data_IF_118510581599
#
_entry.id   IF_118510581599
#
_cell.length_a   1.000
_cell.length_b   1.000
_cell.length_c   1.000
_cell.angle_alpha   90.00
_cell.angle_beta   90.00
_cell.angle_gamma   90.00
#
_symmetry.space_group_name_H-M   'P 1'
#
loop_
_entity.id
_entity.type
_entity.pdbx_description
1 polymer ?
#
# COMPACT_ATOMS: atom_id res chain seq x y z
N UNK A 1 -1.50 14.11 5.50
CA UNK A 1 -1.87 12.58 4.54
C UNK A 1 -3.44 12.18 5.04
N UNK A 2 -4.20 11.88 4.58
CA UNK A 2 -5.63 11.67 4.97
C UNK A 2 -5.62 10.46 5.74
N UNK A 3 -6.93 10.47 6.55
CA UNK A 3 -6.85 9.61 7.25
C UNK A 3 -7.22 7.74 6.50
N UNK A 4 -6.76 7.05 7.63
CA UNK A 4 -6.62 5.89 7.10
C UNK A 4 -8.57 4.93 6.20
N UNK A 5 -9.11 5.58 6.91
CA UNK A 5 -10.85 5.34 6.65
C UNK A 5 -11.28 6.29 5.27
N UNK A 6 -10.45 7.37 5.35
CA UNK A 6 -11.04 8.51 4.31
C UNK A 6 -9.99 7.58 2.88
N UNK A 7 -9.01 7.05 3.23
CA UNK A 7 -8.44 6.21 2.19
C UNK A 7 -8.58 5.46 1.61
N UNK A 8 -8.89 4.44 2.45
CA UNK A 8 -10.03 3.32 1.93
C UNK A 8 -11.16 3.47 0.80
N UNK A 9 -11.67 4.45 1.76
CA UNK A 9 -13.17 4.93 0.69
C UNK A 9 -12.30 5.39 -0.60
N UNK A 10 -12.00 5.82 -1.03
CA UNK A 10 -11.03 6.44 -1.99
C UNK A 10 -10.89 5.37 -2.98
N UNK A 11 -9.90 4.24 -2.20
CA UNK A 11 -9.34 3.11 -3.10
C UNK A 11 -10.33 2.89 -3.48
N UNK A 12 -11.54 2.10 -2.65
CA UNK A 12 -13.20 1.23 -3.12
C UNK A 12 -13.82 2.23 -4.15
N UNK A 13 -13.72 3.61 -4.56
CA UNK A 13 -13.98 4.31 -5.24
C UNK A 13 -13.37 4.49 -6.34
N UNK A 14 -12.31 5.04 -6.34
CA UNK A 14 -11.07 4.74 -7.55
C UNK A 14 -9.72 4.03 -7.38
N UNK A 15 -9.82 2.82 -7.23
CA UNK A 15 -9.05 1.90 -7.36
C UNK A 15 -7.49 2.28 -7.58
N UNK A 16 -7.66 3.13 -9.38
CA UNK A 16 -6.54 3.44 -9.84
C UNK A 16 -5.96 5.05 -9.51
N UNK A 17 -6.62 6.03 -8.92
CA UNK A 17 -5.73 6.94 -8.67
C UNK A 17 -5.32 7.25 -6.77
N UNK A 18 -4.51 6.24 -6.91
CA UNK A 18 -4.05 6.14 -5.53
C UNK A 18 -2.84 6.87 -5.43
N UNK A 19 -2.25 7.81 -4.69
CA UNK A 19 -0.65 8.22 -4.54
C UNK A 19 0.01 7.10 -3.62
N UNK A 20 1.27 6.77 -3.70
CA UNK A 20 1.91 5.97 -3.41
C UNK A 20 1.93 5.71 -1.81
N UNK A 21 2.21 7.16 -1.48
CA UNK A 21 2.54 7.32 -0.01
C UNK A 21 1.10 6.88 0.80
N UNK A 22 -0.32 7.31 0.26
CA UNK A 22 -1.23 7.13 0.78
C UNK A 22 -1.60 5.52 0.70
N UNK A 23 -1.32 4.67 0.10
CA UNK A 23 -1.65 2.85 0.03
C UNK A 23 -0.57 2.82 1.16
N UNK A 24 0.85 3.13 0.88
CA UNK A 24 1.81 2.80 1.76
C UNK A 24 1.31 2.87 3.02
N UNK A 25 0.48 4.41 3.76
CA UNK A 25 0.06 3.95 4.95
C UNK A 25 -1.12 3.13 5.41
N UNK A 26 -1.31 3.05 4.19
CA UNK A 26 -2.59 1.77 4.52
C UNK A 26 -1.72 0.48 4.84
N UNK A 27 -1.38 -0.24 3.94
CA UNK A 27 -0.06 -1.12 3.75
C UNK A 27 0.64 -1.28 5.64
N UNK A 28 0.89 -0.15 5.91
CA UNK A 28 1.63 -0.03 6.65
C UNK A 28 0.77 0.01 8.01
N UNK A 29 -0.28 0.44 8.45
CA UNK A 29 -2.03 0.70 9.28
C UNK A 29 -2.05 -1.25 9.31
N UNK A 30 -2.13 -2.35 8.62
CA UNK A 30 -2.40 -3.42 8.38
C UNK A 30 -1.76 -4.39 8.32
N UNK A 31 -0.25 -4.20 7.75
CA UNK A 31 0.68 -5.28 7.65
C UNK A 31 1.75 -5.28 8.06
N UNK A 32 2.05 -3.84 9.43
CA UNK A 32 3.14 -3.40 9.54
C UNK A 32 4.25 -2.98 9.00
N UNK A 33 5.38 -2.63 9.35
CA UNK A 33 6.42 -1.99 8.80
C UNK A 33 6.42 -2.56 7.57
N UNK A 34 7.23 -2.82 5.86
CA UNK A 34 7.87 -3.15 5.02
C UNK A 34 9.11 -3.80 5.32
N UNK A 35 9.83 -5.30 4.82
CA UNK A 35 10.83 -5.62 4.80
C UNK A 35 12.28 -5.13 4.30
N UNK A 36 11.36 -3.95 3.38
CA UNK A 36 12.55 -3.09 2.70
C UNK A 36 12.03 -1.63 2.38
N UNK A 37 12.69 -0.58 2.60
CA UNK A 37 11.80 0.53 2.73
C UNK A 37 12.70 1.42 1.65
N UNK A 38 13.99 0.94 1.11
CA UNK A 38 15.10 1.83 0.40
C UNK A 38 14.49 1.89 -1.38
N UNK A 39 13.93 1.76 -1.41
CA UNK A 39 13.22 1.29 -3.41
C UNK A 39 11.94 1.79 -3.32
N UNK A 40 11.63 1.85 -4.48
CA UNK A 40 9.89 2.36 -4.94
C UNK A 40 9.22 1.14 -4.88
N UNK A 41 9.69 -0.09 -4.40
CA UNK A 41 9.09 -1.38 -4.04
C UNK A 41 9.03 -1.42 -3.11
N UNK A 42 8.18 -1.96 -2.50
CA UNK A 42 7.80 -2.10 -1.23
C UNK A 42 7.02 -3.14 -0.36
N UNK A 43 7.64 -4.48 -0.11
CA UNK A 43 7.04 -5.85 0.55
C UNK A 43 6.17 -5.74 1.57
N UNK A 44 5.21 -6.66 1.71
CA UNK A 44 4.59 -6.71 3.11
C UNK A 44 4.49 -7.96 3.43
N UNK A 45 4.58 -8.19 4.39
CA UNK A 45 3.93 -9.61 5.11
C UNK A 45 2.49 -9.87 5.92
N UNK A 46 2.10 -10.71 5.25
CA UNK A 46 0.59 -10.65 5.88
C UNK A 46 0.50 -11.40 6.86
N UNK A 47 -1.06 -11.29 7.58
CA UNK A 47 -0.79 -12.37 8.96
C UNK A 47 -1.45 -13.73 8.46
N UNK A 48 -1.92 -13.84 6.81
CA UNK A 48 -2.40 -14.93 6.89
C UNK A 48 -1.64 -16.30 6.05
N UNK A 49 -2.71 -17.34 6.54
CA UNK A 49 -1.37 -18.82 6.17
C UNK A 49 -1.05 -19.00 4.88
N UNK A 50 0.03 -19.43 4.53
CA UNK A 50 0.35 -19.80 3.42
C UNK A 50 1.67 -18.77 2.59
N UNK A 51 2.33 -17.62 3.84
CA UNK A 51 2.79 -16.77 3.70
C UNK A 51 2.73 -15.79 2.31
N UNK A 52 1.52 -15.32 1.85
CA UNK A 52 1.41 -14.25 1.20
C UNK A 52 1.96 -13.01 1.26
N UNK A 53 1.85 -12.46 0.07
CA UNK A 53 2.93 -11.07 0.25
C UNK A 53 2.11 -10.07 -0.77
N UNK A 54 2.16 -9.20 0.22
CA UNK A 54 1.61 -7.65 -0.34
C UNK A 54 2.59 -7.19 -1.28
N UNK A 55 2.97 -6.96 -2.40
CA UNK A 55 4.16 -5.77 -2.97
C UNK A 55 2.91 -4.51 -3.66
N UNK A 56 3.96 -3.38 -3.34
CA UNK A 56 3.31 -2.11 -3.78
C UNK A 56 4.50 -1.59 -4.75
N UNK A 57 4.22 -0.86 -5.44
CA UNK A 57 5.16 -0.05 -5.94
C UNK A 57 4.88 1.43 -6.67
N UNK A 58 5.53 2.15 -6.24
CA UNK A 58 6.04 3.57 -7.12
C UNK A 58 5.89 3.94 -8.27
N UNK A 59 5.03 4.38 -8.75
CA UNK A 59 5.12 5.25 -9.91
C UNK A 59 4.84 6.39 -10.35
N UNK A 60 5.95 7.45 -10.54
CA UNK A 60 6.13 8.96 -10.28
C UNK A 60 5.40 8.84 -9.10
N UNK A 61 5.06 8.89 -7.85
CA UNK A 61 3.93 8.88 -6.86
C UNK A 61 2.77 8.67 -6.60
N UNK A 62 2.41 7.93 -7.21
CA UNK A 62 1.49 6.98 -7.52
C UNK A 62 1.73 5.61 -7.35
N UNK A 63 0.59 4.84 -6.75
CA UNK A 63 0.31 3.64 -6.44
C UNK A 63 0.06 3.12 -8.15
N UNK A 64 1.53 1.76 -8.30
CA UNK A 64 1.35 1.21 -9.99
C UNK A 64 -0.12 0.29 -9.71
N UNK A 65 -1.60 0.53 -10.61
CA UNK A 65 -2.43 -0.30 -10.71
C UNK A 65 -1.68 -1.65 -11.22
N UNK A 66 -2.42 -2.87 -10.77
CA UNK A 66 -2.34 -3.95 -10.71
C UNK A 66 -3.50 -4.87 -10.61
#
# INVERSE_FOLDING_TARGET
MASVEKILTKMREEPRNIRFADLRKVCETYFGRPRQSGTSHLVFKTPWPGDPRVNIQNADGQAKPY
#
